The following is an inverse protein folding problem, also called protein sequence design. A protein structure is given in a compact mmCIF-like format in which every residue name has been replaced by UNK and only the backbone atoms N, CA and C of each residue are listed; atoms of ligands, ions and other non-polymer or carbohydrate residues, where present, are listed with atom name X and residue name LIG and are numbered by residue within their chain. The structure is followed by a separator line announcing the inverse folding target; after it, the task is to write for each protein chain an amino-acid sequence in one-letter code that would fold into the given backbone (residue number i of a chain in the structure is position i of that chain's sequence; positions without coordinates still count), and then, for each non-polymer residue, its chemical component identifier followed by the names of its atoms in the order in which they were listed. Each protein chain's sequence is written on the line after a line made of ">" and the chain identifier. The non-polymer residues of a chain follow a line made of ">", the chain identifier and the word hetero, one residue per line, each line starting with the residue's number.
data_IF_252029375559
#
_entry.id   IF_252029375559
#
_cell.length_a   1.000
_cell.length_b   1.000
_cell.length_c   1.000
_cell.angle_alpha   90.00
_cell.angle_beta   90.00
_cell.angle_gamma   90.00
#
_symmetry.space_group_name_H-M   'P 1'
#
loop_
_entity.id
_entity.type
_entity.pdbx_description
1 polymer ?
#
# COMPACT_ATOMS: atom_id res chain seq x y z
N UNK A 1 -5.95 -9.41 -17.00
CA UNK A 1 -4.79 -9.37 -15.42
C UNK A 1 -6.90 -10.25 -14.53
N UNK A 2 -6.31 -11.44 -14.24
CA UNK A 2 -7.38 -11.91 -13.46
C UNK A 2 -7.21 -10.57 -12.24
N UNK A 3 -8.63 -10.93 -11.77
CA UNK A 3 -9.03 -9.74 -10.18
C UNK A 3 -8.05 -10.03 -9.03
N UNK A 4 -7.66 -11.77 -8.85
CA UNK A 4 -6.40 -12.36 -7.94
C UNK A 4 -4.99 -11.44 -8.31
N UNK A 5 -4.47 -11.18 -9.50
CA UNK A 5 -3.11 -10.96 -9.85
C UNK A 5 -3.34 -9.20 -9.32
N UNK A 6 -4.69 -8.35 -9.33
CA UNK A 6 -4.28 -7.39 -8.82
C UNK A 6 -4.80 -7.34 -7.39
N UNK A 7 -5.39 -8.15 -6.69
CA UNK A 7 -5.30 -8.37 -5.03
C UNK A 7 -3.45 -8.24 -4.39
N UNK A 8 -3.54 -9.30 -5.26
CA UNK A 8 -2.11 -9.79 -4.80
C UNK A 8 -0.83 -8.49 -5.19
N UNK A 9 -1.18 -7.83 -6.34
CA UNK A 9 -0.42 -6.55 -6.54
C UNK A 9 -0.33 -5.15 -5.47
N UNK A 10 -1.78 -5.17 -5.55
CA UNK A 10 -2.06 -4.17 -4.59
C UNK A 10 -1.47 -5.03 -2.93
N UNK A 11 -1.25 -6.38 -2.36
CA UNK A 11 -1.10 -7.02 -1.14
C UNK A 11 0.08 -6.27 -1.33
N UNK A 12 1.18 -6.21 -2.45
CA UNK A 12 2.26 -5.64 -2.16
C UNK A 12 3.47 -4.16 -2.43
N UNK A 13 2.10 -3.50 -3.09
CA UNK A 13 1.70 -2.25 -3.37
C UNK A 13 1.57 -1.60 -1.53
N UNK A 14 0.76 -2.09 -0.91
CA UNK A 14 0.46 -2.06 0.60
C UNK A 14 1.48 -2.40 1.81
N UNK A 15 2.59 -3.15 1.41
CA UNK A 15 3.66 -3.14 2.18
C UNK A 15 5.00 -2.61 1.97
N UNK A 16 5.01 -2.04 0.59
CA UNK A 16 6.05 -1.16 0.17
C UNK A 16 6.72 0.02 1.69
N UNK A 17 5.70 0.98 2.02
CA UNK A 17 6.27 2.08 2.66
C UNK A 17 6.59 1.29 3.95
N UNK A 18 6.73 0.24 4.89
CA UNK A 18 7.00 -0.30 5.67
C UNK A 18 8.08 -1.59 5.50
N UNK A 19 8.42 -2.10 4.57
CA UNK A 19 9.59 -2.72 4.38
C UNK A 19 11.02 -1.64 4.05
N UNK A 20 10.79 -0.54 3.37
CA UNK A 20 11.80 0.35 3.16
C UNK A 20 12.47 1.79 4.23
N UNK A 21 13.21 2.18 4.25
CA UNK A 21 13.33 3.47 5.25
C UNK A 21 13.93 4.08 3.87
N UNK A 22 13.39 4.15 2.49
CA UNK A 22 13.29 5.17 1.46
C UNK A 22 11.91 5.26 1.55
N UNK A 23 12.26 6.79 1.26
CA UNK A 23 10.56 7.80 1.09
C UNK A 23 10.38 7.77 -0.58
N UNK A 24 9.04 7.22 -0.41
CA UNK A 24 8.30 6.94 -1.67
C UNK A 24 9.39 5.47 -2.59
N UNK A 25 10.21 4.89 -1.88
CA UNK A 25 11.62 4.31 -2.89
C UNK A 25 12.51 5.08 -3.28
N UNK A 26 12.45 6.05 -3.33
CA UNK A 26 13.01 7.21 -4.19
C UNK A 26 13.73 7.91 -3.01
N UNK A 27 13.93 8.60 -2.35
CA UNK A 27 14.60 9.22 -0.99
C UNK A 27 15.17 8.61 0.05
N UNK A 28 16.30 8.25 0.56
CA UNK A 28 17.10 7.61 1.41
C UNK A 28 17.12 8.54 2.40
N UNK A 29 16.09 8.40 3.59
CA UNK A 29 16.43 9.44 4.89
C UNK A 29 17.82 8.55 6.05
N UNK A 30 18.45 9.81 6.06
CA UNK A 30 19.46 9.56 6.85
C UNK A 30 18.80 8.60 8.52
N UNK A 31 18.12 9.72 9.08
CA UNK A 31 17.10 9.42 9.79
C UNK A 31 15.65 8.53 9.76
N UNK A 32 15.40 7.96 10.98
CA UNK A 32 14.36 7.00 11.15
C UNK A 32 13.07 7.42 10.48
N UNK A 33 12.79 6.78 9.93
CA UNK A 33 11.22 7.12 9.10
C UNK A 33 10.03 7.15 9.72
N UNK A 34 9.64 8.41 10.36
CA UNK A 34 8.27 9.21 11.05
C UNK A 34 6.91 7.88 10.80
N UNK A 35 6.26 7.17 11.65
CA UNK A 35 5.08 7.13 11.34
C UNK A 35 4.11 7.96 10.68
N UNK A 36 4.25 8.99 10.68
CA UNK A 36 3.05 9.99 10.13
C UNK A 36 3.55 10.43 8.14
N UNK A 37 4.92 9.61 8.08
CA UNK A 37 5.73 9.57 7.02
C UNK A 37 4.86 8.84 6.16
N UNK A 38 5.29 7.59 6.84
CA UNK A 38 4.93 6.06 6.33
C UNK A 38 3.29 6.02 6.02
N UNK A 39 2.58 6.84 6.72
CA UNK A 39 0.89 6.99 6.69
C UNK A 39 0.57 7.60 5.44
N UNK A 40 1.27 9.02 5.10
CA UNK A 40 1.38 9.61 4.06
C UNK A 40 1.56 8.85 2.85
N UNK A 41 2.82 8.17 2.75
CA UNK A 41 2.75 7.06 1.70
C UNK A 41 1.69 6.32 1.47
N UNK A 42 1.28 5.74 2.64
CA UNK A 42 0.29 4.88 2.41
C UNK A 42 -0.56 5.09 1.50
N UNK A 43 -1.28 6.81 1.96
CA UNK A 43 -2.69 7.30 1.25
C UNK A 43 -2.45 7.02 -0.22
N UNK A 44 -0.80 7.93 -0.33
CA UNK A 44 -0.52 8.10 -1.68
C UNK A 44 -0.32 6.85 -2.92
N UNK A 45 -0.05 5.56 -1.79
CA UNK A 45 -0.06 3.96 -2.73
C UNK A 45 -1.35 3.73 -2.98
N UNK A 46 -2.04 4.13 -2.17
CA UNK A 46 -3.83 4.06 -1.91
C UNK A 46 -4.78 4.32 -3.70
N UNK A 47 -3.80 5.76 -3.62
CA UNK A 47 -4.25 6.41 -5.27
C UNK A 47 -3.51 5.85 -6.23
N UNK A 48 -2.06 5.55 -6.14
CA UNK A 48 -1.34 5.05 -7.38
C UNK A 48 -2.20 3.64 -7.99
N UNK A 49 -2.63 2.89 -6.70
CA UNK A 49 -3.26 1.76 -6.63
C UNK A 49 -4.61 1.42 -7.55
N UNK A 50 -5.46 2.80 -7.25
CA UNK A 50 -6.43 2.93 -7.38
C UNK A 50 -6.23 3.79 -9.67
N UNK A 51 -5.41 4.15 -9.61
CA UNK A 51 -5.10 4.85 -10.81
C UNK A 51 -4.53 3.45 -11.58
N UNK A 52 -3.99 2.50 -11.16
CA UNK A 52 -3.43 1.19 -11.96
C UNK A 52 -4.74 0.29 -11.95
N UNK A 53 -5.67 0.19 -10.72
CA UNK A 53 -7.28 -0.11 -11.33
C UNK A 53 -8.25 0.10 -12.02
N UNK A 54 -8.39 1.90 -12.07
CA UNK A 54 -8.80 2.57 -13.33
C UNK A 54 -8.32 2.08 -14.64
N UNK A 55 -7.02 1.88 -14.72
CA UNK A 55 -6.05 1.78 -16.28
C UNK A 55 -6.24 0.18 -16.91
N UNK A 56 -6.23 -0.48 -15.76
CA UNK A 56 -6.67 -2.13 -15.99
C UNK A 56 -8.09 -2.13 -16.08
N UNK A 57 -8.94 -1.87 -15.84
CA UNK A 57 -10.38 -1.56 -16.78
C UNK A 57 -11.08 -1.14 -17.63
N UNK A 58 -10.09 0.38 -17.68
CA UNK A 58 -10.18 0.70 -19.17
C UNK A 58 -9.76 -0.29 -20.12
N UNK A 59 -8.16 -0.93 -20.26
CA UNK A 59 -8.18 -2.09 -21.24
C UNK A 59 -8.68 -3.40 -21.00
N UNK A 60 -9.92 -3.63 -20.24
CA UNK A 60 -10.56 -5.01 -20.26
C UNK A 60 -11.91 -4.81 -20.35
N UNK A 61 -12.46 -3.77 -20.18
CA UNK A 61 -13.76 -3.57 -20.68
C UNK A 61 -13.96 -2.28 -21.32
N UNK A 62 -12.91 -1.23 -21.89
CA UNK A 62 -13.13 -0.05 -22.62
C UNK A 62 -14.13 1.03 -21.98
N UNK A 63 -14.42 0.93 -21.05
CA UNK A 63 -15.53 1.63 -20.51
C UNK A 63 -15.24 1.61 -18.75
N UNK A 64 -15.39 2.66 -17.91
CA UNK A 64 -15.19 2.72 -16.35
C UNK A 64 -16.15 3.09 -15.99
N UNK A 65 -16.89 1.88 -15.06
CA UNK A 65 -18.21 2.07 -14.58
C UNK A 65 -18.39 3.24 -13.29
N UNK A 66 -19.16 4.08 -13.13
CA UNK A 66 -19.57 5.14 -11.96
C UNK A 66 -19.38 4.08 -10.76
N UNK A 67 -18.65 4.42 -9.92
CA UNK A 67 -18.20 4.13 -8.37
C UNK A 67 -18.83 5.17 -7.56
N UNK A 68 -19.60 4.54 -6.93
CA UNK A 68 -19.80 5.50 -5.83
C UNK A 68 -19.29 6.04 -4.82
N UNK A 69 -18.84 7.02 -3.58
CA UNK A 69 -17.80 7.18 -2.69
C UNK A 69 -17.80 6.02 -1.92
N UNK A 70 -18.57 5.50 -1.38
CA UNK A 70 -18.99 3.95 -0.73
C UNK A 70 -17.81 3.03 -0.94
N UNK A 71 -17.34 2.57 -2.24
CA UNK A 71 -16.38 1.96 -2.75
C UNK A 71 -14.97 1.95 -2.66
N UNK A 72 -14.80 3.59 -2.50
CA UNK A 72 -13.42 4.14 -2.45
C UNK A 72 -13.17 4.27 -0.79
N UNK A 73 -14.22 3.97 0.00
CA UNK A 73 -14.09 3.88 1.46
C UNK A 73 -13.75 2.47 1.96
N UNK A 74 -14.73 1.55 1.65
CA UNK A 74 -14.41 0.05 1.36
C UNK A 74 -13.14 -0.16 1.15
N UNK A 75 -12.69 0.13 -0.38
CA UNK A 75 -11.78 -0.36 -0.34
C UNK A 75 -10.46 0.46 0.00
N UNK A 76 -10.22 1.35 0.09
CA UNK A 76 -9.20 2.51 1.65
C UNK A 76 -9.16 1.34 2.68
N UNK A 77 -10.23 1.04 3.17
CA UNK A 77 -10.42 0.20 4.55
C UNK A 77 -9.50 -1.33 4.02
N UNK A 78 -9.74 -1.40 2.98
CA UNK A 78 -9.53 -2.83 2.45
C UNK A 78 -7.90 -2.91 2.36
N UNK A 79 -7.34 -1.81 1.74
CA UNK A 79 -6.08 -1.01 1.54
C UNK A 79 -5.09 -1.45 3.17
N UNK A 80 -5.73 -0.96 3.87
CA UNK A 80 -5.36 -0.47 5.32
C UNK A 80 -5.08 -1.96 5.98
N UNK A 81 -6.10 -2.90 5.43
CA UNK A 81 -6.09 -4.22 6.46
C UNK A 81 -4.62 -5.30 5.17
N UNK A 82 -4.39 -4.83 4.00
CA UNK A 82 -3.85 -5.25 3.40
C UNK A 82 -2.06 -4.91 4.11
N UNK A 83 -2.19 -3.90 4.07
CA UNK A 83 -0.97 -3.45 4.76
C UNK A 83 -0.29 -3.69 6.17
N UNK A 84 -1.33 -4.27 6.96
CA UNK A 84 -1.04 -5.10 8.30
C UNK A 84 0.63 -5.80 8.23
N UNK A 85 1.18 -6.94 7.46
CA UNK A 85 1.93 -7.45 7.65
C UNK A 85 2.77 -7.05 7.55
N UNK A 86 3.12 -5.48 7.01
CA UNK A 86 4.03 -4.46 6.96
C UNK A 86 4.44 -3.46 8.43
N UNK A 87 3.47 -3.32 8.73
CA UNK A 87 3.11 -2.96 9.86
C UNK A 87 3.90 -3.52 11.23
N UNK A 88 3.11 -4.67 11.52
CA UNK A 88 3.56 -6.00 11.95
C UNK A 88 5.38 -6.25 11.89
N UNK A 89 5.65 -6.46 11.22
CA UNK A 89 7.10 -6.54 10.66
C UNK A 89 8.13 -5.49 11.11
N UNK A 90 7.72 -4.25 10.68
CA UNK A 90 8.54 -3.02 10.79
C UNK A 90 8.30 -2.85 12.52
N UNK A 91 7.14 -2.72 12.88
CA UNK A 91 7.12 -2.04 14.38
C UNK A 91 6.88 -3.51 15.56
N UNK A 92 6.94 -4.74 14.96
CA UNK A 92 6.80 -5.81 16.53
C UNK A 92 7.84 -6.82 15.92
N UNK A 93 8.24 -7.00 14.75
CA UNK A 93 9.40 -8.30 14.28
C UNK A 93 10.65 -7.64 14.77
N UNK A 94 10.69 -6.64 13.95
CA UNK A 94 12.12 -6.10 13.42
C UNK A 94 12.79 -5.89 15.42
N UNK A 95 12.00 -4.93 16.14
CA UNK A 95 12.41 -4.23 17.17
C UNK A 95 12.63 -5.60 18.48
N UNK A 96 11.86 -6.52 18.53
CA UNK A 96 12.11 -7.67 18.85
C UNK A 96 12.94 -8.86 18.35
N UNK A 97 13.26 -8.89 17.05
CA UNK A 97 14.59 -9.71 16.89
C UNK A 97 15.55 -8.87 17.42
N UNK A 98 15.68 -7.62 17.40
CA UNK A 98 16.95 -6.93 17.73
C UNK A 98 17.30 -6.65 19.15
N UNK A 99 16.61 -6.83 20.16
CA UNK A 99 16.54 -7.37 21.92
C UNK A 99 16.82 -8.78 21.70
N UNK A 100 17.02 -9.15 20.85
CA UNK A 100 17.18 -10.71 21.11
C UNK A 100 18.33 -11.49 20.83
N UNK A 101 19.31 -10.65 20.47
CA UNK A 101 20.80 -10.06 19.89
C UNK A 101 21.32 -10.04 21.00
#
# INVERSE_FOLDING_TARGET
>A
MSPTALILLFLIIANVPWLTERVFLVFSISATKSVLVRLIELVVFYFVSLLIAIGVEMQFSGDVYPQSWEFFVTTFCLFLVLAVPGVVYRYQWLPMSAKLK
#
